data_IF_615268362999
#
_entry.id   IF_615268362999
#
_cell.length_a   1.000
_cell.length_b   1.000
_cell.length_c   1.000
_cell.angle_alpha   90.00
_cell.angle_beta   90.00
_cell.angle_gamma   90.00
#
_symmetry.space_group_name_H-M   'P 1'
#
loop_
_entity.id
_entity.type
_entity.pdbx_description
1 polymer ?
#
# COMPACT_ATOMS: atom_id res chain seq x y z
N UNK A 1 8.91 -10.35 0.13
CA UNK A 1 10.00 -9.51 0.57
C UNK A 1 10.78 -10.21 0.06
N UNK A 2 11.17 -11.23 -0.19
CA UNK A 2 12.34 -11.95 -1.20
C UNK A 2 11.97 -11.94 -2.28
N UNK A 3 11.58 -11.39 -3.27
CA UNK A 3 11.49 -10.50 -4.90
C UNK A 3 12.72 -9.58 -4.97
N UNK A 4 12.46 -8.86 -3.64
CA UNK A 4 12.98 -7.25 -3.57
C UNK A 4 14.46 -7.43 -3.28
N UNK A 5 15.26 -8.66 -2.92
CA UNK A 5 16.16 -8.89 -3.20
C UNK A 5 16.60 -7.93 -2.00
N UNK A 6 18.26 -7.35 -2.17
CA UNK A 6 19.18 -6.39 -1.71
C UNK A 6 18.58 -5.08 -1.30
N UNK A 7 17.37 -4.50 -1.97
CA UNK A 7 16.34 -3.38 -2.26
C UNK A 7 17.41 -2.30 -2.75
N UNK A 8 17.94 -2.61 -3.08
CA UNK A 8 19.48 -1.68 -3.89
C UNK A 8 18.58 -1.15 -4.98
N UNK A 9 18.96 0.26 -5.26
CA UNK A 9 18.96 1.16 -6.00
C UNK A 9 17.00 0.92 -6.41
N UNK A 10 16.03 0.77 -5.66
CA UNK A 10 15.08 1.25 -5.81
C UNK A 10 14.41 2.86 -4.93
N UNK A 11 12.94 3.16 -5.83
CA UNK A 11 12.86 4.83 -5.16
C UNK A 11 12.58 4.66 -3.41
N UNK A 12 12.26 3.25 -3.30
CA UNK A 12 11.93 3.11 -1.80
C UNK A 12 10.34 3.30 -1.10
N UNK A 13 10.01 4.71 -1.60
CA UNK A 13 8.82 5.75 -1.10
C UNK A 13 8.57 5.78 -2.31
N UNK A 14 7.24 5.75 -2.33
CA UNK A 14 6.00 6.36 -3.22
C UNK A 14 4.93 6.66 -2.61
N UNK A 15 3.78 7.13 -3.46
CA UNK A 15 2.53 7.21 -3.02
C UNK A 15 1.47 7.03 -4.35
N UNK A 16 0.55 7.17 -4.35
CA UNK A 16 -0.68 7.25 -5.16
C UNK A 16 -2.33 7.64 -4.49
N UNK A 17 -2.80 8.57 -5.39
CA UNK A 17 -4.42 8.54 -5.14
C UNK A 17 -5.13 8.35 -6.52
N UNK A 18 -6.03 7.31 -6.12
CA UNK A 18 -6.74 6.26 -7.47
C UNK A 18 -8.12 6.61 -6.77
N UNK A 19 -8.59 7.31 -7.77
CA UNK A 19 -10.52 7.15 -7.73
C UNK A 19 -10.90 5.83 -8.23
N UNK A 20 -12.20 5.68 -7.36
CA UNK A 20 -13.44 4.97 -8.29
C UNK A 20 -14.25 5.29 -8.22
N UNK A 21 -15.44 5.92 -8.86
CA UNK A 21 -16.68 6.48 -9.12
C UNK A 21 -16.49 7.19 -7.94
N UNK A 22 -17.40 7.11 -7.05
CA UNK A 22 -17.84 7.87 -5.63
C UNK A 22 -16.12 7.95 -4.56
N UNK A 23 -15.60 6.88 -4.93
CA UNK A 23 -14.35 6.88 -3.96
C UNK A 23 -13.37 7.57 -4.42
N UNK A 24 -12.24 7.78 -3.15
CA UNK A 24 -10.95 8.12 -3.50
C UNK A 24 -10.21 7.55 -2.49
N UNK A 25 -9.40 6.99 -2.50
CA UNK A 25 -8.18 6.15 -1.46
C UNK A 25 -6.25 7.01 -2.21
N UNK A 26 -6.08 7.04 -0.64
CA UNK A 26 -4.63 7.12 -0.91
C UNK A 26 -3.99 5.93 -0.43
N UNK A 27 -2.74 5.86 -1.12
CA UNK A 27 -2.01 4.98 -0.28
C UNK A 27 -0.20 5.40 -0.41
N UNK A 28 0.26 5.50 0.69
CA UNK A 28 1.74 5.95 0.71
C UNK A 28 2.43 4.89 1.10
N UNK A 29 3.81 3.76 0.98
CA UNK A 29 4.47 3.00 0.72
C UNK A 29 5.88 3.63 1.54
N UNK A 30 6.81 2.99 2.32
CA UNK A 30 8.03 2.82 2.63
C UNK A 30 8.36 1.24 2.36
N UNK A 31 9.45 1.39 1.56
CA UNK A 31 10.11 -0.49 1.47
C UNK A 31 10.98 -0.21 2.79
N UNK A 32 10.40 -0.21 3.97
CA UNK A 32 11.19 0.09 4.90
C UNK A 32 12.41 -0.80 5.83
N UNK A 33 11.58 -2.35 5.91
CA UNK A 33 12.16 -3.59 6.64
C UNK A 33 11.10 -3.23 8.23
N UNK A 34 10.04 -1.87 8.28
CA UNK A 34 9.86 -2.09 9.34
C UNK A 34 8.17 -2.18 9.28
N UNK A 35 7.73 -3.20 9.26
CA UNK A 35 6.32 -3.63 9.27
C UNK A 35 5.61 -2.38 10.14
N UNK A 36 4.35 -1.59 9.81
CA UNK A 36 3.76 -0.43 9.78
C UNK A 36 2.48 -0.50 9.18
N UNK A 37 1.37 -0.65 9.66
CA UNK A 37 -0.09 0.27 8.92
C UNK A 37 -0.29 1.26 9.61
N UNK A 38 -0.61 1.99 9.02
CA UNK A 38 -1.71 3.25 9.45
C UNK A 38 -2.77 3.10 8.44
N UNK A 39 -4.07 3.07 8.58
CA UNK A 39 -5.34 2.20 8.00
C UNK A 39 -6.23 3.31 8.35
N UNK A 40 -6.76 4.37 8.02
CA UNK A 40 -8.00 4.99 7.90
C UNK A 40 -8.82 4.92 6.53
N UNK A 41 -9.03 3.88 5.88
CA UNK A 41 -9.55 3.63 5.36
C UNK A 41 -11.20 3.24 6.38
N UNK A 42 -12.32 3.55 6.32
CA UNK A 42 -13.55 3.61 6.74
C UNK A 42 -14.42 2.96 6.26
N UNK A 43 -15.24 1.97 6.35
CA UNK A 43 -16.23 1.20 5.23
C UNK A 43 -17.35 1.28 6.17
N UNK A 44 -18.18 1.71 5.68
CA UNK A 44 -19.64 2.43 6.93
C UNK A 44 -20.66 1.23 6.68
N UNK A 45 -20.46 0.68 5.54
CA UNK A 45 -21.87 -0.61 4.67
C UNK A 45 -20.95 -2.17 4.83
N UNK A 46 -21.12 -3.01 5.06
CA UNK A 46 -20.80 -4.23 5.33
C UNK A 46 -21.85 -4.91 3.60
N UNK A 47 -20.56 -5.63 2.73
CA UNK A 47 -20.79 -6.35 1.49
C UNK A 47 -20.04 -7.03 1.18
N UNK A 48 -20.48 -7.99 0.40
CA UNK A 48 -19.64 -9.21 -0.08
C UNK A 48 -19.38 -8.88 -1.42
N UNK A 49 -17.99 -8.78 -2.00
CA UNK A 49 -17.50 -8.49 -3.14
C UNK A 49 -17.04 -10.21 -3.67
N UNK A 50 -18.28 -10.53 -4.78
CA UNK A 50 -18.00 -12.29 -4.62
C UNK A 50 -17.84 -12.85 -3.19
N UNK A 51 -16.57 -13.70 -3.01
CA UNK A 51 -16.53 -14.27 -1.56
C UNK A 51 -15.67 -13.47 -0.78
N UNK A 52 -15.53 -12.25 -1.22
CA UNK A 52 -14.47 -11.36 -0.41
C UNK A 52 -15.50 -10.29 0.48
N UNK A 53 -15.21 -10.73 2.00
CA UNK A 53 -15.40 -9.49 2.59
C UNK A 53 -15.21 -8.43 3.37
N UNK A 54 -15.88 -6.89 2.50
CA UNK A 54 -14.90 -5.79 2.60
C UNK A 54 -14.42 -5.71 4.05
N UNK A 55 -15.20 -6.35 5.40
CA UNK A 55 -14.23 -5.74 6.44
C UNK A 55 -12.96 -6.41 6.64
N UNK A 56 -12.61 -7.32 5.56
CA UNK A 56 -11.47 -8.02 6.15
C UNK A 56 -10.29 -7.36 5.38
N UNK A 57 -10.59 -6.65 4.82
CA UNK A 57 -9.72 -5.31 3.77
C UNK A 57 -8.58 -4.88 4.80
N UNK A 58 -8.98 -4.17 5.79
CA UNK A 58 -7.32 -4.19 7.00
C UNK A 58 -6.89 -5.05 7.01
N UNK A 59 -7.18 -6.48 7.20
CA UNK A 59 -6.63 -7.45 7.68
C UNK A 59 -5.48 -8.13 6.51
N UNK A 60 -6.22 -8.23 5.42
CA UNK A 60 -5.53 -8.02 3.92
C UNK A 60 -4.23 -7.17 4.39
N UNK A 61 -3.98 -5.84 4.40
CA UNK A 61 -3.54 -5.26 4.60
C UNK A 61 -2.30 -5.27 5.55
N UNK A 62 -3.02 -5.47 6.93
CA UNK A 62 -2.04 -5.75 7.51
C UNK A 62 -1.14 -7.30 7.68
N UNK A 63 -1.74 -8.51 7.01
CA UNK A 63 -0.80 -9.36 6.91
C UNK A 63 0.36 -8.98 5.59
N UNK A 64 -0.14 -8.45 4.27
CA UNK A 64 0.84 -7.73 3.53
C UNK A 64 2.06 -6.96 4.20
N UNK A 65 1.77 -6.40 4.47
CA UNK A 65 2.66 -5.00 5.64
C UNK A 65 3.94 -5.94 6.37
N UNK A 66 3.01 -7.00 7.10
CA UNK A 66 3.72 -7.50 8.43
C UNK A 66 5.05 -8.63 7.27
N UNK A 67 4.15 -9.64 6.37
CA UNK A 67 5.16 -10.28 5.95
C UNK A 67 6.05 -9.70 4.81
N UNK A 68 5.81 -8.56 4.48
CA UNK A 68 6.57 -7.96 3.24
C UNK A 68 7.52 -6.92 4.18
N UNK A 69 7.45 -6.59 5.29
CA UNK A 69 8.61 -5.50 5.78
C UNK A 69 8.49 -4.18 5.30
N UNK A 70 7.29 -3.52 5.55
CA UNK A 70 7.12 -2.50 4.78
C UNK A 70 6.03 -1.50 5.49
N UNK A 71 6.32 -0.05 5.83
CA UNK A 71 5.54 0.86 5.96
C UNK A 71 4.29 1.15 5.41
N UNK A 72 3.49 1.43 5.73
CA UNK A 72 1.99 1.60 4.59
C UNK A 72 1.22 2.41 5.15
N UNK A 73 0.36 3.86 4.72
CA UNK A 73 -0.85 4.34 5.01
C UNK A 73 -1.89 4.65 4.18
N UNK A 74 -2.85 4.01 4.42
CA UNK A 74 -4.04 3.97 3.46
C UNK A 74 -5.18 4.32 4.15
N UNK A 75 -5.80 5.89 3.18
CA UNK A 75 -6.63 7.09 3.53
C UNK A 75 -7.70 7.25 2.76
N UNK A 76 -8.59 6.96 3.28
CA UNK A 76 -9.86 7.44 2.31
C UNK A 76 -10.28 8.57 2.39
N UNK A 77 -10.06 9.56 1.11
CA UNK A 77 -10.27 10.98 1.33
C UNK A 77 -11.86 11.15 1.41
N UNK A 78 -12.71 10.07 0.17
CA UNK A 78 -13.76 10.00 -0.04
C UNK A 78 -14.45 8.93 -0.37
N UNK A 79 -15.82 8.45 -0.45
CA UNK A 79 -16.19 7.72 -0.71
C UNK A 79 -17.92 7.03 0.01
N UNK A 80 -18.58 6.47 -0.57
CA UNK A 80 -19.36 5.71 0.11
C UNK A 80 -19.90 4.32 -0.54
N UNK A 81 -19.81 3.77 -1.47
CA UNK A 81 -19.98 2.47 -1.99
C UNK A 81 -18.88 1.55 -1.55
N UNK A 82 -18.87 0.68 -0.55
CA UNK A 82 -17.97 -0.66 -0.52
C UNK A 82 -17.26 -1.09 -1.45
N UNK A 83 -17.49 -1.32 -2.33
CA UNK A 83 -16.77 -1.98 -3.72
C UNK A 83 -15.65 -1.35 -4.08
N UNK A 84 -16.17 0.19 -3.93
CA UNK A 84 -15.73 1.30 -4.90
C UNK A 84 -14.73 1.72 -3.79
N UNK A 85 -14.56 1.77 -2.68
CA UNK A 85 -13.77 2.16 -1.28
C UNK A 85 -12.68 0.95 -1.60
N UNK A 86 -13.08 -0.93 -1.33
CA UNK A 86 -11.98 -1.68 -1.41
C UNK A 86 -11.18 -1.32 -2.69
N UNK A 87 -11.92 -1.43 -4.15
CA UNK A 87 -11.21 -1.75 -5.08
C UNK A 87 -9.96 -0.47 -5.34
N UNK A 88 -10.56 0.51 -4.94
CA UNK A 88 -9.52 1.85 -5.15
C UNK A 88 -8.61 1.59 -4.32
N UNK A 89 -8.37 1.37 -2.64
CA UNK A 89 -7.71 1.01 -1.89
C UNK A 89 -6.68 -0.23 -2.00
N UNK A 90 -6.88 -1.13 -3.06
CA UNK A 90 -6.47 -2.18 -3.71
C UNK A 90 -5.28 -1.40 -4.89
N UNK A 91 -5.70 -0.61 -5.68
CA UNK A 91 -5.21 0.09 -6.64
C UNK A 91 -4.34 1.41 -6.30
N UNK A 92 -4.72 2.14 -4.98
CA UNK A 92 -3.88 2.78 -4.68
C UNK A 92 -2.39 2.40 -4.33
N UNK A 93 -2.62 1.09 -3.46
CA UNK A 93 -1.44 0.28 -2.51
C UNK A 93 -0.87 -0.51 -3.52
N UNK A 94 -1.35 -0.51 -4.57
CA UNK A 94 -0.57 -1.72 -5.89
C UNK A 94 0.36 -0.79 -6.79
N UNK A 95 -0.63 0.62 -6.79
CA UNK A 95 0.29 1.65 -7.98
C UNK A 95 1.63 2.37 -7.01
N UNK A 96 1.51 2.57 -5.67
CA UNK A 96 2.32 2.97 -4.89
C UNK A 96 3.43 2.09 -4.53
N UNK A 97 3.80 0.55 -4.66
CA UNK A 97 4.26 -0.39 -4.19
C UNK A 97 4.96 -0.38 -5.26
N UNK A 98 4.54 -0.55 -6.61
CA UNK A 98 5.06 -0.49 -7.90
C UNK A 98 5.80 0.47 -7.99
N UNK A 99 5.92 1.78 -8.20
CA UNK A 99 6.51 3.41 -7.89
C UNK A 99 7.45 2.49 -7.04
N UNK A 100 7.36 2.44 -5.45
CA UNK A 100 8.69 2.29 -4.66
C UNK A 100 9.36 1.09 -4.63
N UNK A 101 9.11 0.21 -5.64
CA UNK A 101 9.90 -0.80 -5.86
C UNK A 101 10.66 -0.76 -7.00
N UNK A 102 10.18 0.06 -7.73
CA UNK A 102 10.86 0.97 -9.46
C UNK A 102 12.23 0.76 -9.22
N UNK A 103 13.23 0.50 -9.89
CA UNK A 103 14.77 1.43 -9.88
C UNK A 103 14.70 2.27 -10.38
N UNK A 104 15.16 3.56 -9.93
CA UNK A 104 15.89 4.75 -9.86
C UNK A 104 17.54 4.93 -10.14
N UNK A 105 17.84 4.72 -11.64
CA UNK A 105 19.01 5.20 -11.58
C UNK A 105 19.92 6.43 -11.36
N UNK A 106 19.25 7.11 -10.45
CA UNK A 106 19.80 8.20 -9.21
C UNK A 106 20.13 7.50 -7.90
N UNK A 107 19.37 6.30 -7.80
CA UNK A 107 20.02 5.48 -6.45
C UNK A 107 21.09 4.98 -6.56
N UNK A 108 21.73 5.15 -5.76
CA UNK A 108 23.38 4.45 -5.74
C UNK A 108 23.15 3.27 -4.32
N UNK A 109 23.03 1.65 -4.44
CA UNK A 109 23.30 0.99 -3.30
C UNK A 109 21.80 1.20 -2.62
N UNK A 110 21.96 1.04 -1.34
CA UNK A 110 20.79 0.74 -0.75
C UNK A 110 20.27 2.28 -0.12
N UNK A 111 18.83 2.72 -0.52
CA UNK A 111 17.80 4.12 0.12
C UNK A 111 18.51 3.86 1.11
N UNK A 112 19.26 4.14 2.21
CA UNK A 112 18.79 4.13 3.63
C UNK A 112 20.59 4.48 4.30
N UNK A 113 20.06 5.90 4.86
CA UNK A 113 20.96 6.13 5.76
C UNK A 113 21.87 5.39 6.82
N UNK A 114 21.57 4.27 6.99
CA UNK A 114 21.95 3.10 8.06
C UNK A 114 22.90 1.75 6.98
N UNK A 115 22.67 2.27 5.80
CA UNK A 115 23.43 0.77 4.60
C UNK A 115 22.05 -0.15 4.61
N UNK A 116 21.46 -0.44 5.35
CA UNK A 116 20.52 -1.99 5.53
C UNK A 116 18.73 -1.18 5.69
N UNK A 117 18.10 -2.18 4.83
CA UNK A 117 16.80 -1.95 4.64
C UNK A 117 16.63 -3.60 5.29
#
# INVERSE_FOLDING_TARGET
SRALGDRAGIRRYADALVPLDDALVRAVVDVSGRPYLHYEVDISKWQMLGDYDVFLTPEFFRAVVLNAGLTAHLDLVRGDNPHHIVEAAFKAFARALDAATTIDPRVVGVPSTKGTL
#
